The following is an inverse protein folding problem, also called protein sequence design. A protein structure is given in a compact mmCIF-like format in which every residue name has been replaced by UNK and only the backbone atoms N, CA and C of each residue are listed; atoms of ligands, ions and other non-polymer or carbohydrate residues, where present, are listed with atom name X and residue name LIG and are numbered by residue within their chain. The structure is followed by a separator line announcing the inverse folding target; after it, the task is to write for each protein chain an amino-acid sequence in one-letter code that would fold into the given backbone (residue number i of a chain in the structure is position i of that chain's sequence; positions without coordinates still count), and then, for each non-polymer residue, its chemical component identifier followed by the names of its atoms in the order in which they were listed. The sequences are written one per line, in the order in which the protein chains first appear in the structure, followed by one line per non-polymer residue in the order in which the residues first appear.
data_IF_725070607932
#
_entry.id   IF_725070607932
#
_cell.length_a   1.000
_cell.length_b   1.000
_cell.length_c   1.000
_cell.angle_alpha   90.00
_cell.angle_beta   90.00
_cell.angle_gamma   90.00
#
_symmetry.space_group_name_H-M   'P 1'
#
loop_
_entity.id
_entity.type
_entity.pdbx_description
1 polymer ?
#
# COMPACT_ATOMS: atom_id res chain seq x y z
N UNK A 1 -11.46 -9.68 -26.70
CA UNK A 1 -12.95 -9.54 -26.72
C UNK A 1 -13.93 -9.70 -28.35
N UNK A 2 -14.58 -10.70 -28.31
CA UNK A 2 -15.33 -10.68 -29.38
C UNK A 2 -16.19 -9.37 -29.92
N UNK A 3 -16.52 -9.14 -31.06
CA UNK A 3 -16.98 -7.73 -31.41
C UNK A 3 -18.19 -6.92 -31.11
N UNK A 4 -18.79 -7.96 -29.93
CA UNK A 4 -20.07 -8.39 -29.14
C UNK A 4 -19.49 -7.60 -27.69
N UNK A 5 -18.60 -7.35 -27.32
CA UNK A 5 -17.91 -7.38 -25.90
C UNK A 5 -18.06 -8.52 -25.08
N UNK A 6 -18.38 -9.39 -25.09
CA UNK A 6 -18.41 -10.78 -24.74
C UNK A 6 -16.62 -11.51 -24.68
N UNK A 7 -16.43 -12.16 -23.55
CA UNK A 7 -15.84 -12.85 -23.27
C UNK A 7 -15.79 -14.60 -22.60
N UNK A 8 -15.20 -15.33 -23.00
CA UNK A 8 -15.60 -16.72 -22.47
C UNK A 8 -14.24 -16.83 -22.24
N UNK A 9 -14.17 -17.40 -20.79
CA UNK A 9 -13.09 -17.99 -20.07
C UNK A 9 -13.51 -19.53 -19.69
N UNK A 10 -12.11 -20.26 -19.66
CA UNK A 10 -12.80 -21.85 -19.25
C UNK A 10 -11.33 -21.72 -18.50
N UNK A 11 -11.82 -22.11 -16.88
CA UNK A 11 -10.96 -22.23 -15.70
C UNK A 11 -10.95 -23.92 -15.26
N UNK A 12 -9.88 -24.12 -14.93
CA UNK A 12 -10.00 -26.14 -14.27
C UNK A 12 -10.06 -25.29 -12.86
N UNK A 13 -11.44 -25.83 -12.12
CA UNK A 13 -11.74 -25.34 -10.67
C UNK A 13 -11.62 -27.12 -10.27
N UNK A 14 -11.19 -27.35 -9.50
CA UNK A 14 -11.46 -28.93 -8.96
C UNK A 14 -11.96 -29.06 -7.53
N UNK A 15 -12.10 -27.47 -6.99
CA UNK A 15 -13.04 -27.55 -5.49
C UNK A 15 -13.50 -25.75 -5.79
N UNK A 16 -14.66 -25.74 -4.82
CA UNK A 16 -14.99 -24.24 -4.66
C UNK A 16 -13.98 -22.88 -4.68
N UNK A 17 -14.04 -22.21 -5.49
CA UNK A 17 -13.07 -21.17 -5.49
C UNK A 17 -13.63 -19.96 -5.83
N UNK A 18 -12.91 -18.63 -4.95
CA UNK A 18 -13.32 -16.96 -4.61
C UNK A 18 -12.51 -16.66 -5.99
N UNK A 19 -12.33 -15.81 -6.94
CA UNK A 19 -11.93 -15.38 -7.80
C UNK A 19 -11.89 -13.59 -7.96
N UNK A 20 -11.21 -13.41 -7.72
CA UNK A 20 -11.17 -11.41 -8.11
C UNK A 20 -10.93 -11.15 -9.54
N UNK A 21 -12.08 -10.82 -10.18
CA UNK A 21 -12.14 -10.37 -11.61
C UNK A 21 -11.81 -8.76 -11.47
N UNK A 22 -10.72 -8.10 -12.52
CA UNK A 22 -10.54 -6.79 -12.61
C UNK A 22 -11.20 -6.28 -14.19
N UNK A 23 -11.95 -5.65 -14.23
CA UNK A 23 -12.12 -4.94 -15.69
C UNK A 23 -10.71 -3.79 -15.80
N UNK A 24 -10.51 -3.53 -17.00
CA UNK A 24 -9.42 -2.50 -17.40
C UNK A 24 -9.82 -1.06 -16.53
N UNK A 25 -10.83 -0.84 -16.87
CA UNK A 25 -11.32 0.31 -16.20
C UNK A 25 -11.46 0.38 -14.64
N UNK A 26 -11.10 -0.63 -14.19
CA UNK A 26 -10.62 -0.87 -12.84
C UNK A 26 -11.97 -1.25 -11.62
N UNK A 27 -12.66 -1.55 -12.28
CA UNK A 27 -13.94 -2.25 -11.66
C UNK A 27 -13.31 -3.94 -11.29
N UNK A 28 -13.55 -3.80 -9.86
CA UNK A 28 -13.25 -5.36 -9.24
C UNK A 28 -14.14 -5.95 -8.50
N UNK A 29 -14.45 -7.13 -8.66
CA UNK A 29 -15.60 -7.93 -8.27
C UNK A 29 -15.22 -9.30 -7.92
N UNK A 30 -15.91 -10.41 -6.99
CA UNK A 30 -15.14 -11.43 -6.50
C UNK A 30 -16.49 -12.22 -7.00
N UNK A 31 -16.08 -13.41 -7.80
CA UNK A 31 -17.13 -14.54 -8.27
C UNK A 31 -16.65 -15.73 -7.89
N UNK A 32 -17.74 -16.74 -7.33
CA UNK A 32 -17.71 -17.70 -6.99
C UNK A 32 -18.12 -18.93 -8.05
N UNK A 33 -16.77 -20.17 -7.92
CA UNK A 33 -17.04 -20.71 -9.51
C UNK A 33 -16.77 -21.91 -8.20
N UNK A 34 -17.28 -22.99 -8.83
CA UNK A 34 -17.27 -24.83 -8.18
C UNK A 34 -16.78 -25.08 -10.20
N UNK A 35 -16.67 -26.61 -9.16
CA UNK A 35 -16.60 -27.25 -10.66
C UNK A 35 -17.60 -27.80 -11.45
N UNK A 36 -17.36 -27.30 -12.91
CA UNK A 36 -18.52 -27.50 -14.06
C UNK A 36 -19.44 -26.66 -13.87
N UNK A 37 -19.41 -25.83 -12.78
CA UNK A 37 -20.39 -24.54 -13.50
C UNK A 37 -20.26 -23.54 -14.70
N UNK A 38 -21.38 -23.13 -14.82
CA UNK A 38 -21.74 -22.26 -16.22
C UNK A 38 -22.12 -21.02 -15.52
N UNK A 39 -21.54 -19.56 -15.52
CA UNK A 39 -21.70 -18.57 -15.11
C UNK A 39 -21.49 -17.31 -15.89
N UNK A 40 -22.51 -16.57 -15.89
CA UNK A 40 -22.19 -14.80 -16.88
C UNK A 40 -22.36 -14.36 -15.83
N UNK A 41 -21.68 -12.75 -16.12
CA UNK A 41 -21.68 -12.23 -15.57
C UNK A 41 -21.68 -10.55 -17.14
N UNK A 42 -22.97 -10.05 -16.46
CA UNK A 42 -23.04 -8.64 -17.05
C UNK A 42 -22.84 -7.28 -16.42
N UNK A 43 -21.94 -6.74 -17.01
CA UNK A 43 -21.84 -5.18 -16.34
C UNK A 43 -22.52 -4.12 -16.94
N UNK A 44 -23.69 -3.61 -15.87
CA UNK A 44 -24.04 -2.62 -16.30
C UNK A 44 -23.85 -1.50 -15.38
N UNK A 45 -23.81 -0.30 -16.17
CA UNK A 45 -23.71 0.92 -14.92
C UNK A 45 -22.78 0.67 -13.63
N UNK A 46 -21.60 -0.08 -14.36
CA UNK A 46 -20.40 -0.31 -13.35
C UNK A 46 -21.10 -1.81 -11.87
N UNK A 47 -22.00 -1.97 -12.21
CA UNK A 47 -22.24 -3.20 -11.43
C UNK A 47 -22.38 -4.49 -12.10
N UNK A 48 -21.93 -5.99 -11.71
CA UNK A 48 -22.28 -6.89 -12.27
C UNK A 48 -23.86 -7.44 -11.83
N UNK A 49 -23.60 -7.72 -12.76
CA UNK A 49 -25.44 -8.94 -12.82
C UNK A 49 -24.84 -10.32 -12.94
N UNK A 50 -25.43 -11.05 -12.07
CA UNK A 50 -24.88 -12.76 -12.55
C UNK A 50 -26.12 -13.11 -12.78
N UNK A 51 -25.66 -14.43 -13.59
CA UNK A 51 -26.55 -15.36 -14.15
C UNK A 51 -25.80 -17.25 -14.23
N UNK A 52 -26.49 -17.83 -14.09
CA UNK A 52 -26.08 -19.69 -14.25
C UNK A 52 -26.06 -20.44 -12.52
N UNK A 53 -25.15 -21.59 -12.65
CA UNK A 53 -25.12 -22.61 -11.61
C UNK A 53 -24.80 -21.56 -10.31
N UNK A 54 -24.16 -20.42 -10.33
CA UNK A 54 -23.40 -19.93 -8.60
C UNK A 54 -24.12 -18.60 -8.46
N UNK A 55 -25.19 -18.27 -9.43
CA UNK A 55 -25.88 -17.09 -9.39
C UNK A 55 -26.02 -16.48 -7.41
N UNK A 56 -26.30 -17.47 -6.86
CA UNK A 56 -27.22 -16.95 -5.28
C UNK A 56 -25.82 -17.10 -4.27
N UNK A 57 -24.77 -17.13 -4.69
CA UNK A 57 -23.35 -16.95 -4.24
C UNK A 57 -22.64 -16.13 -4.54
N UNK A 58 -22.95 -15.40 -5.88
CA UNK A 58 -22.24 -14.66 -6.33
C UNK A 58 -23.28 -13.23 -5.80
N UNK A 59 -24.09 -13.20 -6.07
CA UNK A 59 -25.35 -12.30 -5.05
C UNK A 59 -25.07 -11.86 -3.69
N UNK A 60 -24.74 -13.02 -2.66
CA UNK A 60 -24.03 -13.42 -1.65
C UNK A 60 -22.62 -12.36 -1.12
N UNK A 61 -21.64 -12.87 -2.60
CA UNK A 61 -19.93 -12.27 -2.48
C UNK A 61 -20.23 -10.56 -2.77
N UNK A 62 -21.18 -10.05 -3.33
CA UNK A 62 -21.76 -9.13 -3.87
C UNK A 62 -22.26 -8.06 -2.94
N UNK A 63 -22.74 -8.43 -1.92
CA UNK A 63 -23.45 -7.62 -0.63
C UNK A 63 -22.48 -7.51 0.27
N UNK A 64 -21.45 -8.87 0.67
CA UNK A 64 -20.45 -8.81 1.15
C UNK A 64 -19.19 -7.82 1.15
N UNK A 65 -18.92 -7.61 -0.02
CA UNK A 65 -18.26 -6.67 -0.64
C UNK A 65 -18.85 -5.24 -0.72
N UNK A 66 -20.17 -4.94 -0.86
CA UNK A 66 -20.74 -3.82 -0.79
C UNK A 66 -20.42 -3.30 1.01
N UNK A 67 -20.67 -4.13 1.51
CA UNK A 67 -20.52 -4.26 3.00
C UNK A 67 -18.60 -3.56 3.42
N UNK A 68 -17.96 -4.45 2.80
CA UNK A 68 -16.21 -3.86 2.92
C UNK A 68 -16.13 -2.64 2.43
N UNK A 69 -16.72 -2.39 1.39
CA UNK A 69 -16.49 -1.06 0.84
C UNK A 69 -17.01 0.03 1.88
N UNK A 70 -18.22 0.04 2.06
CA UNK A 70 -18.74 0.56 3.38
C UNK A 70 -17.41 0.66 4.56
N UNK A 71 -17.27 0.08 5.46
CA UNK A 71 -15.97 -0.45 5.97
C UNK A 71 -14.87 0.47 5.85
N UNK A 72 -14.41 0.09 5.03
CA UNK A 72 -13.02 1.16 3.91
C UNK A 72 -13.45 2.33 4.04
N UNK A 73 -14.82 2.66 3.49
CA UNK A 73 -14.89 4.42 3.55
C UNK A 73 -15.06 4.58 4.32
N UNK A 74 -15.68 4.01 5.14
CA UNK A 74 -15.53 5.06 7.15
C UNK A 74 -13.99 4.83 6.99
N UNK A 75 -13.70 4.03 7.33
CA UNK A 75 -12.03 4.56 7.49
C UNK A 75 -10.95 5.84 7.51
N UNK A 76 -11.64 6.03 6.13
CA UNK A 76 -10.79 7.21 5.33
C UNK A 76 -11.23 8.49 5.44
N UNK A 77 -12.82 8.83 5.48
CA UNK A 77 -13.30 9.90 5.34
C UNK A 77 -13.61 10.27 6.87
N UNK A 78 -13.25 11.60 6.78
CA UNK A 78 -13.06 12.19 8.10
C UNK A 78 -14.21 13.08 8.66
N UNK A 79 -15.51 12.89 7.64
CA UNK A 79 -16.62 13.30 7.45
C UNK A 79 -17.87 12.01 7.80
N UNK A 80 -17.42 10.67 8.27
CA UNK A 80 -18.55 9.44 8.23
C UNK A 80 -19.15 9.49 9.57
N UNK A 81 -20.16 9.19 10.15
CA UNK A 81 -21.10 9.31 10.93
C UNK A 81 -20.25 8.33 11.92
N UNK A 82 -19.83 7.23 11.94
CA UNK A 82 -18.44 6.12 12.44
C UNK A 82 -17.86 7.08 12.95
N UNK A 83 -16.60 7.81 12.22
CA UNK A 83 -15.57 8.45 12.64
C UNK A 83 -16.03 9.83 13.48
N UNK A 84 -17.54 9.93 13.68
CA UNK A 84 -17.70 11.38 14.51
C UNK A 84 -18.11 10.38 15.65
N UNK A 85 -18.41 9.34 15.71
CA UNK A 85 -18.94 8.71 16.98
C UNK A 85 -17.59 8.15 18.09
N UNK A 86 -17.56 9.03 18.89
CA UNK A 86 -16.87 8.85 20.17
C UNK A 86 -17.16 7.70 21.03
N UNK A 87 -18.41 7.66 21.68
CA UNK A 87 -19.16 6.98 22.40
C UNK A 87 -18.74 5.33 22.15
N UNK A 88 -18.53 4.59 23.02
CA UNK A 88 -17.66 3.06 22.93
C UNK A 88 -19.26 2.42 22.36
N UNK A 89 -20.33 2.81 23.03
CA UNK A 89 -21.39 2.07 23.55
C UNK A 89 -22.62 2.03 21.76
N UNK A 90 -22.10 3.06 21.36
CA UNK A 90 -22.85 3.62 20.53
C UNK A 90 -22.08 3.03 18.78
N UNK A 91 -21.25 3.32 19.23
CA UNK A 91 -20.08 2.95 18.12
C UNK A 91 -20.28 0.55 18.39
N UNK A 92 -19.82 0.48 19.02
CA UNK A 92 -19.90 -0.89 19.38
C UNK A 92 -21.87 -1.79 18.81
N UNK A 93 -22.73 -0.54 19.28
CA UNK A 93 -23.60 -1.08 19.02
C UNK A 93 -24.19 -1.05 17.47
N UNK A 94 -23.62 -0.23 16.40
CA UNK A 94 -23.84 0.15 14.77
C UNK A 94 -22.76 -0.51 14.14
N UNK A 95 -21.86 -1.43 14.93
CA UNK A 95 -21.08 -2.54 14.66
C UNK A 95 -21.73 -3.82 14.38
N UNK A 96 -22.21 -4.01 15.54
CA UNK A 96 -22.83 -5.78 16.22
C UNK A 96 -24.08 -5.43 14.71
N UNK A 97 -24.87 -4.57 15.00
CA UNK A 97 -25.90 -4.47 14.38
C UNK A 97 -25.84 -4.58 12.74
N UNK A 98 -24.83 -3.96 11.93
CA UNK A 98 -24.59 -4.20 10.85
C UNK A 98 -23.96 -5.81 10.38
N UNK A 99 -22.76 -5.91 11.24
CA UNK A 99 -22.30 -7.46 11.59
C UNK A 99 -23.80 -8.52 11.55
N UNK A 100 -24.66 -8.42 12.54
CA UNK A 100 -25.86 -9.32 12.32
C UNK A 100 -26.63 -9.64 11.70
N UNK A 101 -26.73 -7.93 11.10
CA UNK A 101 -27.82 -8.21 9.47
C UNK A 101 -27.43 -8.65 8.34
N UNK A 102 -25.98 -8.63 8.36
CA UNK A 102 -25.04 -9.49 6.96
C UNK A 102 -25.23 -11.09 7.26
N UNK A 103 -24.58 -11.28 8.69
CA UNK A 103 -24.87 -12.67 8.85
C UNK A 103 -26.25 -13.53 8.64
N UNK A 104 -27.08 -12.57 9.08
CA UNK A 104 -28.70 -13.25 8.94
C UNK A 104 -28.97 -13.34 7.77
N UNK A 105 -28.91 -12.47 6.77
CA UNK A 105 -28.77 -12.13 5.29
C UNK A 105 -28.52 -13.28 4.76
N UNK A 106 -27.06 -14.00 4.91
CA UNK A 106 -25.77 -14.87 4.50
C UNK A 106 -27.26 -15.98 4.98
N UNK A 107 -27.00 -16.32 6.26
CA UNK A 107 -28.21 -17.78 6.53
C UNK A 107 -29.60 -17.80 5.79
N UNK A 108 -30.33 -16.47 5.31
CA UNK A 108 -31.41 -17.08 4.77
C UNK A 108 -30.83 -17.12 3.59
N UNK A 109 -29.88 -17.53 2.65
CA UNK A 109 -29.86 -17.71 1.55
C UNK A 109 -29.77 -19.39 1.17
N UNK A 110 -30.26 -19.43 -0.48
CA UNK A 110 -29.98 -20.89 -0.11
C UNK A 110 -28.33 -21.40 -0.58
N UNK A 111 -27.15 -21.27 -0.30
CA UNK A 111 -26.06 -21.56 -0.16
C UNK A 111 -25.91 -22.92 0.99
N UNK A 112 -24.44 -23.61 0.40
CA UNK A 112 -24.15 -24.67 1.24
C UNK A 112 -23.50 -23.85 2.96
N UNK A 113 -23.44 -25.15 3.77
CA UNK A 113 -23.27 -24.40 5.23
C UNK A 113 -21.61 -24.41 4.78
N UNK A 114 -20.78 -24.79 3.88
CA UNK A 114 -19.44 -24.52 4.05
C UNK A 114 -19.51 -23.23 3.79
N UNK A 115 -19.82 -22.33 2.80
CA UNK A 115 -20.18 -21.19 2.55
C UNK A 115 -20.63 -20.46 3.13
N UNK A 116 -21.60 -20.78 4.34
CA UNK A 116 -22.03 -19.88 5.19
C UNK A 116 -21.11 -19.54 6.22
N UNK A 117 -20.44 -21.00 6.54
CA UNK A 117 -19.21 -20.75 7.54
C UNK A 117 -18.06 -19.74 7.31
N UNK A 118 -17.42 -20.19 5.82
CA UNK A 118 -16.70 -19.60 5.08
C UNK A 118 -16.86 -17.59 5.40
N UNK A 119 -18.25 -17.38 4.64
CA UNK A 119 -18.67 -16.41 4.48
C UNK A 119 -18.80 -15.42 5.85
N UNK A 120 -19.11 -16.04 7.22
CA UNK A 120 -19.56 -15.66 8.19
C UNK A 120 -18.32 -15.26 9.09
N UNK A 121 -17.02 -15.95 8.51
CA UNK A 121 -15.51 -15.41 9.15
C UNK A 121 -14.99 -14.68 8.80
N UNK A 122 -15.14 -14.46 7.38
CA UNK A 122 -14.69 -13.36 6.61
C UNK A 122 -15.77 -12.01 7.04
N UNK A 123 -16.81 -12.20 7.00
CA UNK A 123 -17.41 -11.01 7.65
C UNK A 123 -17.24 -10.52 9.55
N UNK A 124 -16.82 -11.96 10.31
CA UNK A 124 -16.23 -11.22 11.46
C UNK A 124 -14.58 -10.60 11.52
N UNK A 125 -14.28 -11.07 10.31
CA UNK A 125 -12.65 -10.28 10.22
C UNK A 125 -12.77 -8.87 10.03
N UNK A 126 -13.86 -8.51 9.22
CA UNK A 126 -14.09 -6.77 8.56
C UNK A 126 -14.51 -6.28 9.48
N UNK A 127 -15.30 -7.05 10.19
CA UNK A 127 -15.76 -5.73 11.42
C UNK A 127 -15.14 -5.79 12.47
N UNK A 128 -13.95 -6.72 12.66
CA UNK A 128 -12.94 -6.95 13.69
C UNK A 128 -12.25 -5.64 13.25
N UNK A 129 -11.51 -5.68 11.75
CA UNK A 129 -10.74 -4.92 11.34
C UNK A 129 -11.12 -3.48 11.50
N UNK A 130 -12.43 -3.17 11.27
CA UNK A 130 -12.81 -1.83 11.27
C UNK A 130 -13.08 -1.58 13.17
N UNK A 131 -12.98 -2.19 13.91
CA UNK A 131 -12.96 -2.24 15.30
C UNK A 131 -11.44 -1.96 15.51
N UNK A 132 -10.53 -2.13 14.78
CA UNK A 132 -8.89 -2.17 14.72
C UNK A 132 -8.76 -0.73 14.72
N UNK A 133 -9.14 -0.33 13.53
CA UNK A 133 -9.26 1.35 12.70
C UNK A 133 -9.69 2.39 13.61
N UNK A 134 -10.70 2.03 14.40
CA UNK A 134 -11.38 2.92 15.03
C UNK A 134 -10.71 2.88 16.11
N UNK A 135 -9.99 1.95 16.74
CA UNK A 135 -9.21 2.13 17.76
C UNK A 135 -7.80 2.79 17.67
N UNK A 136 -6.67 2.39 16.73
CA UNK A 136 -6.01 3.64 16.57
C UNK A 136 -6.45 4.93 15.80
N UNK A 137 -7.02 5.17 15.69
CA UNK A 137 -8.06 6.82 15.02
C UNK A 137 -7.84 7.15 16.44
N UNK A 138 -8.18 6.61 17.89
CA UNK A 138 -8.95 6.97 19.22
C UNK A 138 -7.29 7.19 19.72
N UNK A 139 -6.67 6.63 19.69
CA UNK A 139 -5.28 5.98 20.50
C UNK A 139 -4.43 7.18 19.85
N UNK A 140 -4.42 7.95 18.33
CA UNK A 140 -4.05 8.97 17.91
C UNK A 140 -4.65 10.29 18.09
N UNK A 141 -5.87 10.22 18.44
CA UNK A 141 -6.35 11.56 18.54
C UNK A 141 -6.19 11.52 20.45
N UNK A 142 -5.99 11.05 20.76
CA UNK A 142 -5.46 11.01 22.29
C UNK A 142 -7.17 10.41 23.35
N UNK A 143 -7.53 10.15 22.50
CA UNK A 143 -9.12 9.93 23.32
C UNK A 143 -9.77 8.39 23.41
N UNK A 144 -8.74 7.70 23.84
CA UNK A 144 -8.78 6.35 24.99
C UNK A 144 -8.74 6.44 25.95
N UNK A 145 -10.18 5.53 26.36
CA UNK A 145 -10.65 6.06 27.74
C UNK A 145 -10.90 4.50 28.70
N UNK A 146 -10.58 4.11 29.62
CA UNK A 146 -10.72 2.83 30.18
C UNK A 146 -12.14 2.42 30.25
N UNK A 147 -13.13 2.48 29.41
CA UNK A 147 -13.98 1.89 28.95
C UNK A 147 -13.26 1.52 27.90
N UNK A 148 -12.97 1.87 26.97
CA UNK A 148 -12.66 1.99 25.98
C UNK A 148 -11.56 0.55 25.86
N UNK A 149 -10.29 0.73 26.73
CA UNK A 149 -9.69 -0.29 27.33
C UNK A 149 -9.93 -1.36 27.21
N UNK A 150 -11.21 -1.79 27.71
CA UNK A 150 -11.61 -3.34 28.35
C UNK A 150 -12.20 -3.42 26.97
N UNK A 151 -13.11 -3.08 26.48
CA UNK A 151 -13.21 -3.77 24.88
C UNK A 151 -12.47 -3.84 23.93
N UNK A 152 -10.94 -3.13 24.13
CA UNK A 152 -10.13 -3.57 23.05
C UNK A 152 -9.68 -4.69 23.77
N UNK A 153 -9.54 -5.10 25.02
CA UNK A 153 -8.88 -6.09 25.34
C UNK A 153 -9.68 -7.31 24.83
N UNK A 154 -11.23 -7.33 24.74
CA UNK A 154 -12.42 -8.44 24.09
C UNK A 154 -11.58 -8.46 22.62
N UNK A 155 -11.86 -7.74 21.96
CA UNK A 155 -11.45 -7.71 20.16
C UNK A 155 -10.28 -8.23 20.07
N UNK A 156 -9.43 -8.00 21.23
CA UNK A 156 -8.07 -8.86 21.14
C UNK A 156 -7.59 -10.07 21.17
N UNK A 157 -8.97 -10.62 21.97
CA UNK A 157 -8.96 -12.19 21.47
C UNK A 157 -9.66 -12.70 20.62
N UNK A 158 -9.77 -12.15 19.57
CA UNK A 158 -9.99 -12.40 18.49
C UNK A 158 -9.25 -13.78 18.06
N UNK A 159 -9.99 -15.05 17.02
CA UNK A 159 -9.04 -16.43 16.87
C UNK A 159 -8.61 -16.17 15.97
N UNK A 160 -7.35 -15.72 15.85
CA UNK A 160 -6.51 -15.39 14.38
C UNK A 160 -6.25 -17.05 13.77
N UNK A 161 -6.53 -18.34 13.92
CA UNK A 161 -6.51 -19.86 13.49
C UNK A 161 -7.56 -20.39 13.33
N UNK A 162 -8.78 -19.50 12.61
CA UNK A 162 -9.90 -19.95 11.84
C UNK A 162 -9.04 -19.96 10.31
N UNK A 163 -8.95 -21.28 9.50
CA UNK A 163 -8.84 -21.01 8.40
C UNK A 163 -9.56 -20.36 7.03
N UNK A 164 -10.72 -20.04 7.56
CA UNK A 164 -11.67 -19.22 6.34
C UNK A 164 -11.20 -17.96 6.87
N UNK A 165 -10.33 -17.25 8.00
CA UNK A 165 -9.52 -15.74 8.04
C UNK A 165 -8.81 -15.64 6.86
N UNK A 166 -7.98 -16.12 6.68
CA UNK A 166 -6.65 -16.79 5.73
C UNK A 166 -7.12 -15.90 3.64
N UNK A 167 -8.47 -16.53 3.86
CA UNK A 167 -9.38 -15.70 2.95
C UNK A 167 -10.05 -14.22 2.42
N UNK A 168 -9.44 -13.47 3.82
CA UNK A 168 -10.06 -12.32 4.31
C UNK A 168 -8.40 -11.47 3.67
N UNK A 169 -8.93 -10.40 2.50
CA UNK A 169 -8.24 -9.73 1.99
C UNK A 169 -7.00 -8.97 2.51
N UNK A 170 -7.53 -8.35 3.71
CA UNK A 170 -7.23 -7.64 4.49
C UNK A 170 -6.53 -8.15 5.75
N UNK A 171 -6.08 -9.40 5.91
CA UNK A 171 -5.55 -9.97 7.12
C UNK A 171 -4.59 -10.03 7.67
N UNK A 172 -3.72 -9.96 6.83
CA UNK A 172 -2.48 -9.87 7.03
C UNK A 172 -2.06 -8.22 7.43
N UNK A 173 -3.20 -7.07 7.34
CA UNK A 173 -3.10 -5.71 7.49
C UNK A 173 -3.76 -6.02 9.36
N UNK A 174 -5.02 -6.60 9.55
CA UNK A 174 -5.48 -6.55 10.35
C UNK A 174 -4.60 -7.32 11.71
N UNK A 175 -3.75 -8.42 11.08
CA UNK A 175 -2.87 -9.09 11.99
C UNK A 175 -1.38 -7.86 12.60
N UNK A 176 -1.10 -7.04 11.62
CA UNK A 176 0.04 -5.84 12.21
C UNK A 176 -1.07 -4.95 12.86
N UNK A 177 -2.36 -4.77 13.00
CA UNK A 177 -2.84 -3.73 13.43
C UNK A 177 -3.09 -4.56 15.22
N UNK A 178 -3.63 -5.80 15.15
CA UNK A 178 -3.54 -5.96 16.92
C UNK A 178 -2.11 -6.34 17.06
N UNK A 179 -1.41 -6.65 16.69
CA UNK A 179 0.09 -5.77 17.07
C UNK A 179 0.34 -5.45 18.04
N UNK A 180 0.02 -4.05 16.75
CA UNK A 180 0.62 -2.60 16.96
C UNK A 180 -0.28 -2.24 18.63
N UNK A 181 -1.85 -2.31 18.56
CA UNK A 181 -2.61 -2.18 19.06
C UNK A 181 -2.30 -3.03 20.99
N UNK A 182 -1.65 -4.12 20.94
CA UNK A 182 -1.63 -5.02 21.93
C UNK A 182 -0.36 -4.41 22.53
N UNK A 183 0.75 -3.84 21.76
CA UNK A 183 1.76 -3.54 22.16
C UNK A 183 1.95 -1.82 22.75
N UNK A 184 1.25 -0.99 21.84
CA UNK A 184 1.56 0.67 22.17
C UNK A 184 0.36 0.90 23.23
N UNK A 185 -1.17 0.35 23.38
CA UNK A 185 -2.09 0.61 23.38
C UNK A 185 -2.33 -0.12 25.05
N UNK A 186 -2.23 -1.51 25.32
CA UNK A 186 -2.43 -2.30 26.00
C UNK A 186 -1.22 -2.45 27.11
N UNK A 187 -0.18 -2.81 26.27
CA UNK A 187 1.26 -2.99 27.20
C UNK A 187 2.01 -1.82 27.43
N UNK A 188 1.44 -0.74 26.74
CA UNK A 188 1.97 0.67 26.86
C UNK A 188 3.23 0.91 26.93
N UNK A 189 3.97 0.52 25.67
CA UNK A 189 5.32 0.58 25.55
C UNK A 189 5.66 2.20 24.17
N UNK A 190 6.31 2.56 23.92
CA UNK A 190 6.95 3.47 23.38
C UNK A 190 7.19 3.35 21.77
N UNK A 191 6.50 4.04 20.84
CA UNK A 191 7.33 4.40 19.65
C UNK A 191 8.91 3.76 19.31
N UNK A 192 9.65 4.49 20.14
CA UNK A 192 11.03 4.77 20.66
C UNK A 192 11.72 3.38 21.28
N UNK A 193 10.97 2.53 21.47
CA UNK A 193 11.31 1.58 22.28
C UNK A 193 11.61 0.32 20.96
N UNK A 194 11.31 0.53 19.83
CA UNK A 194 11.38 -0.52 18.49
C UNK A 194 12.07 0.11 17.59
N UNK A 195 13.35 -0.50 17.47
CA UNK A 195 14.53 -0.33 16.52
C UNK A 195 13.34 -0.19 15.20
N UNK A 196 13.94 0.84 14.66
CA UNK A 196 12.61 0.87 12.93
C UNK A 196 13.52 0.27 11.86
N UNK A 197 14.97 -0.49 12.24
CA UNK A 197 15.52 -1.31 11.10
C UNK A 197 15.15 -2.77 11.09
N UNK A 198 14.74 -2.91 12.51
CA UNK A 198 14.23 -4.50 13.06
C UNK A 198 12.55 -4.15 13.37
N UNK A 199 11.68 -3.55 12.59
CA UNK A 199 10.37 -3.33 12.58
C UNK A 199 9.71 -4.68 12.76
N UNK A 200 10.61 -5.66 10.86
CA UNK A 200 9.86 -7.05 10.39
C UNK A 200 9.59 -8.15 12.00
N UNK A 201 11.04 -8.07 12.45
CA UNK A 201 11.49 -9.19 13.87
C UNK A 201 10.81 -8.62 15.02
N UNK A 202 10.27 -7.10 15.21
CA UNK A 202 9.22 -7.04 16.79
C UNK A 202 8.06 -8.05 15.99
N UNK A 203 7.05 -7.45 14.95
CA UNK A 203 6.00 -8.25 14.41
C UNK A 203 6.27 -9.37 14.49
N UNK A 204 7.18 -10.26 14.12
CA UNK A 204 6.93 -11.60 14.12
C UNK A 204 7.08 -12.02 15.39
N UNK A 205 8.10 -11.04 16.62
CA UNK A 205 7.46 -11.75 17.66
C UNK A 205 5.93 -12.01 18.23
N UNK A 206 5.54 -10.31 17.99
CA UNK A 206 4.38 -10.67 18.70
C UNK A 206 3.51 -11.30 17.89
N UNK A 207 3.66 -11.56 16.59
CA UNK A 207 2.94 -13.03 16.06
C UNK A 207 2.98 -14.56 16.56
N UNK A 208 4.00 -14.73 16.62
CA UNK A 208 4.57 -15.52 17.56
C UNK A 208 4.11 -16.04 18.81
N UNK A 209 3.72 -15.01 19.77
CA UNK A 209 2.69 -15.18 20.69
C UNK A 209 1.33 -15.88 20.76
N UNK A 210 1.06 -15.67 19.27
CA UNK A 210 -0.33 -16.33 19.27
C UNK A 210 -0.75 -17.23 18.48
N UNK A 211 -0.01 -17.32 17.34
CA UNK A 211 -0.08 -18.34 16.26
C UNK A 211 1.07 -19.58 16.23
N UNK A 212 0.71 -20.52 16.06
CA UNK A 212 1.36 -21.58 15.65
C UNK A 212 0.79 -22.18 14.07
N UNK A 213 2.22 -23.09 13.49
CA UNK A 213 2.10 -23.77 12.42
C UNK A 213 1.67 -23.40 10.66
N UNK A 214 0.48 -24.18 10.51
CA UNK A 214 -0.02 -23.14 8.89
C UNK A 214 -0.46 -21.71 9.39
N UNK A 215 -0.75 -20.98 10.43
CA UNK A 215 -1.39 -19.68 10.68
C UNK A 215 0.25 -18.98 10.87
N UNK A 216 1.21 -19.37 11.48
CA UNK A 216 2.25 -18.57 11.72
C UNK A 216 3.20 -18.82 10.15
N UNK A 217 3.37 -19.79 9.36
CA UNK A 217 4.06 -20.03 8.39
C UNK A 217 3.01 -18.92 7.48
N UNK A 218 1.49 -18.81 7.50
CA UNK A 218 1.21 -17.69 6.45
C UNK A 218 1.51 -16.29 7.24
N UNK A 219 1.54 -15.64 8.36
CA UNK A 219 1.54 -14.51 9.09
C UNK A 219 3.12 -13.97 8.97
N UNK A 220 4.12 -15.32 9.13
CA UNK A 220 5.76 -14.50 8.48
C UNK A 220 5.73 -14.31 6.97
N UNK A 221 5.05 -15.59 6.52
CA UNK A 221 5.34 -15.22 4.71
C UNK A 221 4.85 -13.89 4.24
N UNK A 222 3.68 -13.39 5.01
CA UNK A 222 3.08 -12.15 4.55
C UNK A 222 3.41 -11.00 5.11
N UNK A 223 4.15 -10.86 6.14
CA UNK A 223 5.19 -10.09 6.31
C UNK A 223 6.63 -9.73 5.49
N UNK A 224 7.17 -11.21 5.51
CA UNK A 224 8.29 -10.78 4.01
C UNK A 224 7.50 -10.05 3.37
N UNK A 225 6.59 -11.08 2.38
CA UNK A 225 6.00 -10.67 1.30
C UNK A 225 5.30 -8.66 1.40
N UNK A 226 4.71 -8.60 2.84
CA UNK A 226 4.78 -7.04 2.37
C UNK A 226 5.75 -6.06 2.54
N UNK A 227 6.91 -6.10 2.91
CA UNK A 227 8.35 -5.97 3.18
C UNK A 227 8.39 -5.53 1.52
N UNK A 228 8.38 -6.34 0.85
CA UNK A 228 8.84 -6.72 -0.58
C UNK A 228 8.09 -6.35 -1.69
N UNK A 229 6.56 -6.10 -1.45
CA UNK A 229 5.54 -5.21 -2.08
C UNK A 229 5.55 -3.59 -1.79
N UNK A 230 5.92 -3.20 -0.75
CA UNK A 230 6.09 -1.80 -0.24
C UNK A 230 7.68 -1.02 -0.68
N UNK A 231 8.26 -2.56 -0.68
CA UNK A 231 9.65 -1.65 -1.23
C UNK A 231 10.54 -1.19 -0.02
N UNK A 232 9.93 -1.67 1.23
CA UNK A 232 10.71 -1.13 2.41
C UNK A 232 11.79 -1.49 2.52
N UNK A 233 13.02 -2.39 1.96
CA UNK A 233 13.47 -2.86 1.96
C UNK A 233 14.70 -2.95 4.14
N UNK A 234 13.33 -3.61 4.59
CA UNK A 234 13.86 -3.51 5.88
C UNK A 234 15.34 -4.20 5.48
N UNK A 235 15.90 -4.08 7.05
CA UNK A 235 17.70 -4.75 7.42
C UNK A 235 17.13 -5.94 7.65
N UNK A 236 16.29 -6.34 8.57
CA UNK A 236 16.23 -7.66 8.92
C UNK A 236 15.36 -8.57 7.95
N UNK A 237 14.82 -8.22 6.78
CA UNK A 237 14.25 -8.90 6.23
C UNK A 237 14.45 -10.38 5.45
N UNK A 238 15.77 -10.32 5.37
CA UNK A 238 16.41 -11.19 4.67
C UNK A 238 16.83 -12.44 5.68
N UNK A 239 17.17 -11.95 6.91
CA UNK A 239 17.67 -13.06 7.72
C UNK A 239 16.36 -13.65 8.31
N UNK A 240 14.83 -13.05 8.15
CA UNK A 240 13.97 -13.39 8.40
C UNK A 240 13.33 -14.58 7.75
N UNK A 241 13.95 -14.09 6.48
CA UNK A 241 13.49 -15.39 5.00
C UNK A 241 14.13 -16.13 5.21
N UNK A 242 15.59 -16.62 5.93
CA UNK A 242 16.58 -17.27 6.10
C UNK A 242 15.95 -18.37 7.46
N UNK A 243 15.17 -17.42 8.43
CA UNK A 243 14.48 -18.04 9.38
C UNK A 243 13.49 -19.15 8.75
N UNK A 244 12.78 -18.30 8.11
CA UNK A 244 11.52 -19.06 7.56
C UNK A 244 11.68 -20.05 6.64
N UNK A 245 12.48 -19.81 6.13
CA UNK A 245 12.91 -21.47 5.65
C UNK A 245 13.75 -22.42 6.46
N UNK A 246 14.64 -22.19 7.43
CA UNK A 246 14.61 -23.47 8.69
C UNK A 246 13.59 -23.40 9.30
N UNK A 247 12.32 -23.15 9.67
CA UNK A 247 11.19 -23.52 10.42
C UNK A 247 10.31 -24.30 9.24
N UNK A 248 9.70 -23.65 8.56
CA UNK A 248 9.11 -24.40 7.39
C UNK A 248 9.49 -24.68 5.61
N UNK A 249 10.63 -25.66 5.97
CA UNK A 249 11.17 -26.57 4.42
C UNK A 249 10.30 -26.84 3.19
N UNK A 250 9.33 -26.66 3.67
CA UNK A 250 8.26 -27.22 2.44
C UNK A 250 7.61 -26.26 2.33
N UNK A 251 7.71 -25.07 2.74
CA UNK A 251 6.50 -24.08 2.18
C UNK A 251 6.57 -23.63 0.83
N UNK A 252 5.41 -23.61 0.83
CA UNK A 252 5.02 -22.48 -1.33
C UNK A 252 5.40 -21.59 -1.34
N UNK A 253 5.44 -20.74 0.09
CA UNK A 253 6.09 -19.35 0.10
C UNK A 253 7.47 -19.35 -0.27
N UNK A 254 8.35 -20.24 0.25
CA UNK A 254 9.92 -19.90 -0.35
C UNK A 254 10.01 -19.93 -1.62
N UNK A 255 8.93 -20.31 -2.44
CA UNK A 255 9.50 -19.83 -4.19
C UNK A 255 9.31 -18.47 -5.15
N UNK A 256 8.01 -18.22 -4.02
CA UNK A 256 7.36 -16.81 -4.13
C UNK A 256 8.31 -15.68 -3.98
N UNK A 257 8.85 -16.16 -2.68
CA UNK A 257 9.12 -14.81 -1.76
C UNK A 257 11.03 -14.57 -2.16
N UNK A 258 11.49 -15.93 -2.78
CA UNK A 258 13.16 -15.97 -3.15
C UNK A 258 13.62 -14.78 -4.00
N UNK A 259 12.87 -14.88 -5.39
CA UNK A 259 13.56 -13.98 -6.32
C UNK A 259 13.52 -12.43 -6.20
N UNK A 260 12.61 -11.95 -4.95
CA UNK A 260 12.82 -10.25 -4.40
C UNK A 260 13.63 -10.22 -3.28
N UNK A 261 13.38 -11.17 -2.28
CA UNK A 261 14.69 -11.61 -1.07
C UNK A 261 15.93 -10.78 -1.80
N UNK A 262 16.88 -11.35 -2.63
CA UNK A 262 17.78 -11.00 -3.17
C UNK A 262 18.23 -9.55 -3.76
N UNK A 263 16.93 -9.19 -4.24
CA UNK A 263 16.70 -7.46 -4.40
C UNK A 263 17.29 -6.74 -2.91
N UNK A 264 16.64 -7.24 -2.41
CA UNK A 264 17.05 -6.53 -0.91
C UNK A 264 18.42 -6.47 -0.02
N UNK A 265 18.92 -7.96 -0.52
CA UNK A 265 20.09 -8.50 -0.21
C UNK A 265 21.06 -7.03 -0.46
N UNK A 266 20.98 -7.23 -2.19
CA UNK A 266 21.48 -6.24 -3.39
C UNK A 266 21.45 -4.96 -2.82
N UNK A 267 20.58 -4.62 -2.57
CA UNK A 267 20.27 -3.21 -1.55
C UNK A 267 21.10 -2.88 -0.59
N UNK A 268 21.16 -3.64 0.41
CA UNK A 268 21.90 -3.42 1.56
C UNK A 268 23.57 -3.58 1.28
N UNK A 269 24.11 -4.27 0.19
CA UNK A 269 25.31 -4.27 0.41
C UNK A 269 25.97 -3.39 -1.05
N UNK A 270 25.29 -2.51 -2.00
CA UNK A 270 25.23 -1.41 -2.70
C UNK A 270 26.56 -0.53 -2.13
N UNK A 271 27.67 -0.34 -2.94
CA UNK A 271 28.85 0.86 -2.82
C UNK A 271 28.28 2.03 -3.34
N UNK A 272 28.43 3.20 -2.63
CA UNK A 272 28.29 4.50 -2.15
C UNK A 272 28.69 5.17 -3.49
N UNK A 273 29.49 4.66 -4.39
CA UNK A 273 30.37 4.92 -5.49
C UNK A 273 29.59 5.13 -6.52
N UNK A 274 28.95 6.35 -7.32
CA UNK A 274 28.23 6.28 -8.47
C UNK A 274 29.24 8.35 -8.48
N UNK A 275 30.10 8.17 -9.90
CA UNK A 275 30.74 9.66 -10.35
C UNK A 275 29.51 10.18 -10.50
N UNK A 276 28.06 10.19 -11.11
CA UNK A 276 27.37 11.23 -11.83
C UNK A 276 26.07 11.32 -10.62
N UNK A 277 26.13 10.86 -9.35
CA UNK A 277 25.04 11.19 -8.34
C UNK A 277 25.87 12.17 -7.89
N UNK A 278 24.90 13.08 -7.33
CA UNK A 278 25.74 14.44 -6.78
C UNK A 278 24.68 14.86 -5.64
N UNK A 279 24.97 14.20 -4.41
CA UNK A 279 24.19 14.88 -2.75
C UNK A 279 23.96 15.91 -2.44
N UNK A 280 23.06 17.01 -2.99
CA UNK A 280 23.36 18.29 -2.32
C UNK A 280 23.18 18.21 -0.45
N UNK A 281 23.82 19.79 -0.11
CA UNK A 281 24.25 19.56 1.06
C UNK A 281 22.67 19.61 1.73
N UNK A 282 22.13 19.20 3.28
CA UNK A 282 21.05 19.23 3.90
C UNK A 282 21.03 20.61 5.00
N UNK A 283 22.01 21.11 5.04
CA UNK A 283 22.56 22.24 5.97
C UNK A 283 21.75 23.60 5.30
N UNK A 284 21.31 23.84 4.24
CA UNK A 284 20.72 24.73 3.47
C UNK A 284 19.33 24.93 4.19
N UNK A 285 18.70 26.10 4.76
CA UNK A 285 17.57 25.91 5.16
C UNK A 285 16.86 26.78 3.64
N UNK A 286 16.55 25.83 2.61
CA UNK A 286 15.84 26.40 1.41
C UNK A 286 13.94 26.45 2.39
N UNK A 287 13.80 28.07 1.63
CA UNK A 287 12.52 28.08 1.88
C UNK A 287 11.26 27.50 0.55
N UNK A 288 11.87 27.38 -0.47
CA UNK A 288 10.62 27.45 -1.91
C UNK A 288 11.78 26.85 -2.81
N UNK A 289 11.07 26.47 -4.18
CA UNK A 289 11.65 25.86 -5.20
C UNK A 289 12.27 26.34 -5.65
N UNK A 290 11.96 27.79 -5.80
CA UNK A 290 12.53 28.87 -5.78
C UNK A 290 14.69 29.02 -5.86
N UNK A 291 14.50 28.86 -4.85
CA UNK A 291 16.01 28.65 -4.26
C UNK A 291 16.67 27.35 -4.07
N UNK A 292 15.96 25.93 -4.32
CA UNK A 292 16.46 24.99 -4.48
C UNK A 292 17.21 24.50 -6.03
N UNK A 293 16.32 25.42 -6.65
CA UNK A 293 16.75 25.50 -8.82
C UNK A 293 17.77 26.94 -9.09
N UNK A 294 17.76 27.80 -7.95
CA UNK A 294 18.52 28.76 -7.79
C UNK A 294 19.96 28.55 -8.60
N UNK A 295 20.88 27.81 -8.08
CA UNK A 295 22.41 26.85 -8.68
C UNK A 295 22.50 26.21 -9.93
N UNK A 296 21.00 26.27 -10.70
CA UNK A 296 20.66 25.64 -12.08
C UNK A 296 20.76 26.88 -13.06
N UNK A 297 20.45 28.37 -12.66
CA UNK A 297 19.63 28.98 -13.97
C UNK A 297 20.58 29.06 -15.08
N UNK A 298 20.05 29.42 -15.89
CA UNK A 298 20.75 29.38 -17.51
C UNK A 298 21.02 27.62 -17.98
N UNK A 299 20.25 26.90 -17.29
CA UNK A 299 19.90 25.20 -17.80
C UNK A 299 18.51 25.69 -17.61
N UNK A 300 18.19 24.32 -18.42
CA UNK A 300 16.84 23.34 -17.93
C UNK A 300 16.97 22.31 -16.59
N UNK A 301 15.45 22.71 -16.39
CA UNK A 301 15.90 21.21 -14.97
C UNK A 301 14.52 20.38 -15.44
N UNK A 302 14.96 19.25 -15.06
CA UNK A 302 13.84 18.14 -15.13
C UNK A 302 13.65 17.47 -13.66
N UNK A 303 12.22 17.98 -12.83
CA UNK A 303 12.21 17.81 -11.26
C UNK A 303 11.71 16.49 -11.42
N UNK A 304 11.65 15.83 -10.44
CA UNK A 304 11.24 14.49 -10.31
C UNK A 304 10.74 14.51 -8.53
N UNK A 305 9.66 14.64 -8.15
CA UNK A 305 9.14 14.74 -6.72
C UNK A 305 8.85 13.58 -5.97
N UNK A 306 9.79 12.52 -5.22
CA UNK A 306 9.84 11.82 -4.68
C UNK A 306 9.44 11.49 -3.59
N UNK A 307 9.35 9.90 -2.89
CA UNK A 307 10.03 9.77 -1.50
C UNK A 307 10.15 8.13 -1.25
N UNK A 308 11.09 7.29 -0.59
CA UNK A 308 11.57 6.08 -0.34
C UNK A 308 10.11 5.45 -0.08
N UNK A 309 9.07 5.63 0.53
CA UNK A 309 7.91 5.09 0.68
C UNK A 309 6.94 5.20 -0.77
N UNK A 310 6.97 5.99 -1.74
CA UNK A 310 6.04 6.18 -2.75
C UNK A 310 6.91 4.84 -3.97
N UNK A 311 5.98 3.65 -3.83
CA UNK A 311 6.20 2.56 -4.62
C UNK A 311 6.14 3.13 -6.05
N UNK A 312 5.02 4.30 -6.44
CA UNK A 312 4.57 4.56 -7.84
C UNK A 312 6.06 5.51 -8.40
N UNK A 313 6.72 6.17 -7.48
CA UNK A 313 8.28 6.42 -7.67
C UNK A 313 9.11 5.88 -7.84
N UNK A 314 8.83 4.98 -7.06
CA UNK A 314 9.87 3.41 -7.97
C UNK A 314 9.79 2.87 -9.21
N UNK A 315 8.84 3.20 -9.69
CA UNK A 315 8.44 2.05 -10.79
C UNK A 315 8.80 3.35 -11.96
N UNK A 316 8.80 4.51 -11.48
CA UNK A 316 9.28 5.06 -12.83
C UNK A 316 10.84 5.59 -12.77
N UNK A 317 11.56 5.00 -11.86
CA UNK A 317 13.03 4.81 -12.24
C UNK A 317 13.22 3.92 -12.83
N UNK A 318 12.82 3.02 -13.35
CA UNK A 318 12.83 2.17 -14.34
C UNK A 318 13.43 2.69 -15.92
N UNK A 319 12.54 3.98 -15.77
CA UNK A 319 12.94 4.99 -17.47
C UNK A 319 13.59 5.91 -17.17
N UNK A 320 14.73 6.12 -16.08
CA UNK A 320 15.18 7.04 -15.87
C UNK A 320 16.80 7.45 -16.73
N UNK A 321 17.37 5.95 -16.64
CA UNK A 321 18.30 5.23 -18.31
C UNK A 321 17.81 5.59 -19.40
N UNK A 322 16.56 5.41 -20.19
CA UNK A 322 15.96 5.89 -21.15
C UNK A 322 15.66 7.52 -21.89
N UNK A 323 15.10 7.67 -20.31
CA UNK A 323 14.81 9.44 -20.83
C UNK A 323 16.55 10.17 -21.03
N UNK A 324 17.29 9.68 -20.10
CA UNK A 324 18.74 10.63 -19.90
C UNK A 324 19.42 10.40 -21.50
N UNK A 325 19.05 8.97 -21.88
CA UNK A 325 20.23 8.34 -23.25
C UNK A 325 19.37 8.98 -24.52
N UNK A 326 17.76 9.61 -24.31
CA UNK A 326 16.83 10.00 -25.19
C UNK A 326 17.50 11.61 -25.02
N UNK A 327 17.73 12.64 -24.47
CA UNK A 327 18.18 13.74 -23.63
C UNK A 327 19.39 14.43 -23.97
N UNK A 328 20.34 13.37 -23.96
CA UNK A 328 21.71 13.05 -23.94
C UNK A 328 22.81 14.05 -24.57
N UNK A 329 21.88 14.87 -25.53
CA UNK A 329 22.18 16.47 -26.66
C UNK A 329 21.67 17.71 -26.33
N UNK A 330 20.72 17.36 -25.17
CA UNK A 330 20.14 18.42 -24.65
C UNK A 330 20.92 19.60 -23.27
N UNK A 331 21.06 20.27 -22.97
CA UNK A 331 21.91 20.84 -21.68
C UNK A 331 20.99 20.70 -20.39
N UNK A 332 20.79 19.80 -19.55
CA UNK A 332 19.55 19.48 -18.84
C UNK A 332 19.79 18.86 -18.02
N UNK A 333 19.77 19.75 -16.47
CA UNK A 333 19.83 18.85 -15.01
C UNK A 333 18.59 18.09 -14.83
N UNK A 334 18.86 17.10 -13.88
CA UNK A 334 17.96 16.25 -13.29
C UNK A 334 18.30 16.18 -12.59
N UNK A 335 17.16 16.99 -11.43
CA UNK A 335 16.93 17.34 -9.97
C UNK A 335 16.03 16.06 -9.20
N UNK A 336 16.54 15.77 -8.69
CA UNK A 336 15.77 14.75 -7.68
C UNK A 336 15.31 15.17 -6.45
N UNK A 337 13.84 15.42 -5.40
CA UNK A 337 13.47 16.20 -4.54
C UNK A 337 13.02 15.43 -3.98
N UNK A 338 13.35 14.44 -2.66
CA UNK A 338 13.04 13.57 -1.88
C UNK A 338 12.22 14.67 -0.67
N UNK A 339 10.84 13.65 -0.58
CA UNK A 339 9.90 14.85 0.86
C UNK A 339 10.15 13.41 1.73
N UNK A 340 11.03 12.92 1.80
CA UNK A 340 11.85 11.95 3.58
C UNK A 340 11.70 12.60 4.52
N UNK A 341 11.85 12.19 5.68
CA UNK A 341 11.79 12.80 6.54
C UNK A 341 13.05 12.72 6.98
N UNK A 342 13.94 13.58 7.45
CA UNK A 342 15.45 13.43 7.94
C UNK A 342 16.13 12.17 8.24
N UNK A 343 15.58 11.58 9.37
CA UNK A 343 16.21 10.25 9.97
C UNK A 343 15.73 9.44 8.86
N UNK A 344 14.84 9.41 7.61
CA UNK A 344 15.07 8.77 6.59
C UNK A 344 16.48 9.13 5.54
N UNK A 345 17.25 9.43 6.04
CA UNK A 345 18.45 9.85 5.35
C UNK A 345 19.06 9.15 4.91
N UNK A 346 19.85 8.13 5.90
CA UNK A 346 20.23 6.68 5.03
C UNK A 346 19.61 5.47 3.98
N UNK A 347 18.06 5.35 4.47
CA UNK A 347 17.73 4.83 3.40
C UNK A 347 17.48 5.28 2.15
N UNK A 348 17.18 6.52 1.96
CA UNK A 348 17.22 7.74 1.50
C UNK A 348 18.48 7.64 0.03
N UNK A 349 19.53 7.87 0.54
CA UNK A 349 20.97 7.63 0.33
C UNK A 349 21.27 6.47 -0.67
N UNK A 350 20.57 4.97 -0.25
CA UNK A 350 21.01 3.88 -0.22
C UNK A 350 19.96 3.59 -1.77
N UNK A 351 18.50 4.15 -1.40
CA UNK A 351 17.76 4.39 -2.73
C UNK A 351 18.45 5.22 -3.83
N UNK A 352 18.89 5.44 -3.66
CA UNK A 352 19.49 7.17 -4.87
C UNK A 352 20.63 5.66 -5.92
N UNK A 353 21.86 5.65 -4.54
CA UNK A 353 22.25 4.62 -5.48
C UNK A 353 21.98 3.21 -5.75
N UNK A 354 21.34 2.80 -5.45
CA UNK A 354 20.52 1.24 -5.98
C UNK A 354 20.12 1.91 -6.81
N UNK A 355 18.90 2.45 -7.17
CA UNK A 355 18.13 3.06 -8.42
C UNK A 355 19.22 3.93 -9.84
N UNK A 356 20.79 3.36 -9.28
CA UNK A 356 21.87 4.26 -10.09
C UNK A 356 20.97 5.71 -10.56
N UNK A 357 20.57 6.72 -9.67
CA UNK A 357 19.73 7.85 -10.31
C UNK A 357 20.89 8.85 -10.65
N UNK A 358 21.71 8.77 -11.36
CA UNK A 358 22.42 10.40 -12.00
C UNK A 358 21.63 11.26 -11.76
N UNK A 359 22.37 12.45 -11.40
CA UNK A 359 22.22 13.72 -11.38
C UNK A 359 22.09 14.56 -9.93
N UNK A 360 21.41 15.36 -9.66
CA UNK A 360 21.35 16.31 -8.58
C UNK A 360 20.59 15.83 -7.42
N UNK A 361 20.34 15.21 -6.11
CA UNK A 361 19.52 14.75 -5.32
C UNK A 361 19.84 15.94 -4.03
N UNK A 362 18.39 16.27 -3.72
CA UNK A 362 18.14 16.91 -2.54
C UNK A 362 16.43 16.58 -1.41
N UNK A 363 17.59 16.16 -0.48
CA UNK A 363 16.24 15.78 0.64
C UNK A 363 15.77 17.20 0.97
N UNK A 364 14.51 17.35 0.81
CA UNK A 364 13.65 18.72 1.23
C UNK A 364 13.42 18.49 2.77
N UNK A 365 14.18 19.95 3.27
CA UNK A 365 13.75 19.70 4.83
C UNK A 365 12.54 20.90 5.14
N UNK A 366 11.99 20.68 6.39
CA UNK A 366 10.72 21.07 6.36
C UNK A 366 9.55 21.61 5.70
N UNK A 367 10.72 23.26 5.99
CA UNK A 367 10.23 24.16 5.20
C UNK A 367 10.27 24.57 3.40
N UNK A 368 10.71 23.52 2.84
CA UNK A 368 10.67 23.68 1.55
C UNK A 368 9.71 22.55 1.27
N UNK A 369 9.96 21.23 2.04
CA UNK A 369 8.39 20.68 1.92
C UNK A 369 7.21 21.26 1.70
N UNK A 370 6.76 21.79 2.73
CA UNK A 370 5.68 22.69 3.10
C UNK A 370 5.66 23.78 2.68
N UNK A 371 6.40 24.33 1.92
CA UNK A 371 6.15 24.91 0.60
C UNK A 371 5.56 24.37 -0.59
N UNK A 372 6.89 23.31 -0.81
CA UNK A 372 5.92 22.36 -2.36
C UNK A 372 4.67 21.95 -1.72
N UNK A 373 4.30 21.94 -0.62
CA UNK A 373 2.80 21.54 -0.50
C UNK A 373 2.09 22.22 -0.38
N UNK A 374 1.66 23.52 -0.27
CA UNK A 374 1.54 24.95 -0.83
C UNK A 374 1.14 25.15 -2.25
N UNK A 375 2.31 24.75 -2.75
CA UNK A 375 2.50 25.98 -3.82
C UNK A 375 1.68 24.62 -5.43
N UNK A 376 2.56 23.24 -4.96
CA UNK A 376 2.20 22.55 -5.93
C UNK A 376 0.78 21.42 -5.69
N UNK A 377 0.54 21.70 -4.15
CA UNK A 377 -0.68 20.71 -3.76
C UNK A 377 -1.68 21.29 -3.58
N UNK A 378 -2.74 20.14 -3.97
CA UNK A 378 -4.50 20.30 -4.05
C UNK A 378 -4.70 20.62 -2.69
N UNK A 379 -5.69 21.02 -1.71
CA UNK A 379 -6.09 21.16 -0.72
C UNK A 379 -4.96 20.91 0.65
N UNK A 380 -3.48 21.00 0.28
CA UNK A 380 -3.03 20.82 1.44
C UNK A 380 -2.21 19.19 0.85
N UNK A 381 -2.38 18.20 0.17
CA UNK A 381 -2.21 17.14 -0.62
C UNK A 381 -1.56 17.29 -1.99
N UNK A 382 -0.08 16.75 -1.69
CA UNK A 382 0.51 16.85 -2.61
C UNK A 382 1.16 15.44 -3.43
N UNK A 383 0.79 15.09 -4.52
CA UNK A 383 0.87 13.69 -4.97
C UNK A 383 1.93 13.43 -5.74
N UNK A 384 2.58 12.79 -5.44
CA UNK A 384 3.78 11.86 -6.21
C UNK A 384 3.61 10.23 -6.53
N UNK A 385 4.26 10.27 -7.57
CA UNK A 385 5.58 11.16 -8.12
C UNK A 385 4.70 12.38 -8.93
N UNK A 386 5.87 13.55 -9.08
CA UNK A 386 5.15 14.52 -9.26
C UNK A 386 6.55 15.39 -10.42
N UNK A 387 6.27 15.37 -11.52
CA UNK A 387 7.19 15.78 -12.38
C UNK A 387 7.34 17.72 -12.48
N UNK A 388 8.29 17.93 -13.01
CA UNK A 388 8.15 19.89 -13.49
C UNK A 388 9.00 19.87 -14.14
N UNK A 389 9.23 20.73 -14.95
CA UNK A 389 10.28 21.47 -16.09
C UNK A 389 10.19 22.86 -15.54
N UNK A 390 11.79 23.15 -15.30
CA UNK A 390 12.10 24.70 -15.17
C UNK A 390 12.50 24.86 -16.09
N UNK A 391 12.60 26.36 -16.82
CA UNK A 391 13.18 27.30 -17.50
C UNK A 391 14.70 27.87 -17.06
N UNK A 392 14.88 28.15 -18.51
CA UNK A 392 16.58 28.92 -17.60
C UNK A 392 16.43 30.08 -17.09
N UNK A 393 15.38 30.80 -16.83
CA UNK A 393 15.28 31.88 -15.96
C UNK A 393 15.00 31.42 -14.77
N UNK A 394 14.99 29.90 -14.11
CA UNK A 394 14.82 29.58 -12.82
C UNK A 394 13.21 29.17 -12.51
N UNK A 395 12.37 30.08 -13.31
CA UNK A 395 10.75 29.45 -13.54
C UNK A 395 9.91 28.23 -13.83
N UNK A 396 8.99 28.01 -13.46
CA UNK A 396 8.18 26.83 -13.64
C UNK A 396 7.63 26.96 -14.79
N UNK A 397 8.06 26.51 -15.98
CA UNK A 397 7.76 26.18 -17.71
C UNK A 397 6.48 25.64 -17.53
N UNK A 398 6.44 24.28 -17.02
CA UNK A 398 5.68 23.00 -17.00
C UNK A 398 5.23 22.64 -15.73
N UNK A 399 4.44 22.80 -14.97
CA UNK A 399 4.44 22.36 -13.18
C UNK A 399 3.73 20.89 -13.57
N UNK A 400 3.16 20.34 -14.16
CA UNK A 400 2.97 18.80 -13.99
C UNK A 400 3.52 18.58 -15.75
N UNK A 401 4.58 18.35 -16.08
CA UNK A 401 5.24 17.20 -16.93
C UNK A 401 4.78 16.19 -16.94
N UNK A 402 5.37 15.74 -18.14
CA UNK A 402 4.97 14.39 -18.34
C UNK A 402 5.67 13.25 -17.68
N UNK A 403 5.49 11.85 -17.22
CA UNK A 403 6.75 11.04 -16.33
C UNK A 403 7.22 10.02 -17.41
N UNK A 404 8.73 9.99 -17.14
CA UNK A 404 9.40 9.25 -18.06
C UNK A 404 8.91 8.03 -18.68
N UNK A 405 7.86 7.21 -18.46
CA UNK A 405 7.17 6.24 -18.75
C UNK A 405 6.40 6.69 -20.07
N UNK A 406 6.06 8.46 -20.03
CA UNK A 406 5.80 8.40 -21.42
C UNK A 406 7.05 9.72 -22.29
N UNK A 407 8.38 8.98 -22.49
CA UNK A 407 9.21 9.28 -23.10
C UNK A 407 9.43 10.16 -24.42
N UNK A 408 8.52 9.75 -25.36
CA UNK A 408 8.14 10.84 -26.20
C UNK A 408 7.40 12.20 -25.95
N UNK A 409 6.58 11.99 -24.92
CA UNK A 409 6.00 13.72 -24.41
C UNK A 409 7.26 13.98 -23.64
N UNK A 410 7.66 13.79 -22.83
CA UNK A 410 8.82 14.16 -21.75
C UNK A 410 10.03 14.78 -22.94
N UNK A 411 9.93 14.61 -24.27
CA UNK A 411 11.47 14.84 -24.79
C UNK A 411 10.70 16.04 -25.28
N UNK A 412 9.64 15.93 -26.12
CA UNK A 412 8.48 17.24 -26.70
C UNK A 412 8.68 18.58 -26.22
N UNK A 413 8.00 18.08 -24.79
CA UNK A 413 8.32 19.42 -23.50
C UNK A 413 9.56 19.73 -23.47
N UNK A 414 10.58 19.06 -23.01
CA UNK A 414 11.88 19.46 -22.73
C UNK A 414 12.70 20.32 -23.82
N UNK A 415 11.68 19.94 -24.86
CA UNK A 415 12.86 20.64 -26.86
C UNK A 415 11.69 21.96 -26.99
N UNK A 416 10.65 22.31 -26.26
CA UNK A 416 9.87 23.04 -26.27
C UNK A 416 10.29 24.39 -25.19
N UNK A 417 10.79 23.82 -24.41
CA UNK A 417 11.38 24.58 -23.13
C UNK A 417 12.47 25.25 -23.58
N UNK A 418 13.68 24.23 -24.07
CA UNK A 418 14.61 24.32 -24.60
C UNK A 418 15.30 25.87 -25.84
N UNK A 419 13.76 25.43 -26.64
CA UNK A 419 13.81 26.99 -27.85
C UNK A 419 12.96 28.09 -27.16
N UNK A 420 12.32 28.04 -26.09
CA UNK A 420 12.24 29.59 -25.37
C UNK A 420 13.43 29.86 -24.60
#
# INVERSE_FOLDING_TARGET
AEPDGIFHVSLPVQQPVVLNLLTEDRLSFRVYLTKDSHDTIRIRNNQPFFSGTNTIYNQCLQEIQKAEEYCHSISYSKHHELHAVDSLKEFTQIVNNKQAELITFLKGQNVSSDFIHNQSHIINCMFTHLFYKKILNLYNNRKITDEWLKEIKKQLSFDFQEEANLYYSEYERMLYMNATINYFIIEKHSPQDIDRDKINTFLLNEYKKKRTGKYLEYAWASLIYNDLFQRDFSEDTPSLYDQFCSEFPQSKFIGILSPEIEKIRQFHHIPETSNNITILPTDTILKNLEEAVHPFIGKIVYIDLWGTWCGPCQKMFAYSEALKNATKDMDIIYLYISLDRPENRGKWEKMVHYYKLEGYHLQAGITLAKSLYASLGNKGMLAIPQFIIIGKDGKIAIEKAAAPDNLEKVVEQLKQVSNE
#
